data_IF_465725846120
#
_entry.id   IF_465725846120
#
_cell.length_a   1.000
_cell.length_b   1.000
_cell.length_c   1.000
_cell.angle_alpha   90.00
_cell.angle_beta   90.00
_cell.angle_gamma   90.00
#
_symmetry.space_group_name_H-M   'P 1'
#
loop_
_entity.id
_entity.type
_entity.pdbx_description
1 polymer ?
#
# COMPACT_ATOMS: atom_id res chain seq x y z
N UNK A 1 -23.15 35.33 42.43
CA UNK A 1 -21.97 35.55 41.31
C UNK A 1 -20.33 34.42 41.58
N UNK A 2 -19.82 34.51 43.01
CA UNK A 2 -18.87 33.78 43.52
C UNK A 2 -19.22 32.46 43.27
N UNK A 3 -19.85 32.02 43.84
CA UNK A 3 -20.43 30.64 44.09
C UNK A 3 -20.55 29.55 42.46
N UNK A 4 -21.17 30.90 41.59
CA UNK A 4 -21.95 30.04 40.12
C UNK A 4 -20.08 30.47 39.59
N UNK A 5 -19.40 30.68 39.32
CA UNK A 5 -18.01 30.91 39.18
C UNK A 5 -17.30 29.77 39.74
N UNK A 6 -17.23 29.67 41.06
CA UNK A 6 -16.46 28.05 41.33
C UNK A 6 -17.02 26.97 41.10
N UNK A 7 -18.19 26.96 41.00
CA UNK A 7 -19.05 25.53 40.39
C UNK A 7 -18.54 25.81 38.82
N UNK A 8 -18.85 26.73 38.15
CA UNK A 8 -18.48 26.19 36.67
C UNK A 8 -17.28 25.71 36.78
N UNK A 9 -15.97 26.40 37.66
CA UNK A 9 -14.40 26.31 37.41
C UNK A 9 -14.37 24.71 37.51
N UNK A 10 -14.74 24.14 39.02
CA UNK A 10 -14.99 22.58 39.20
C UNK A 10 -15.25 21.68 37.82
N UNK A 11 -16.23 22.14 37.60
CA UNK A 11 -17.06 21.57 36.32
C UNK A 11 -16.34 21.10 35.07
N UNK A 12 -15.82 22.15 35.17
CA UNK A 12 -14.34 22.83 33.71
C UNK A 12 -13.33 21.65 34.33
N UNK A 13 -13.10 21.72 35.41
CA UNK A 13 -11.55 21.31 35.67
C UNK A 13 -11.84 19.90 35.54
N UNK A 14 -13.21 19.12 36.10
CA UNK A 14 -13.40 17.96 36.21
C UNK A 14 -13.74 17.46 34.69
N UNK A 15 -14.65 17.88 33.95
CA UNK A 15 -14.60 17.79 32.28
C UNK A 15 -13.18 17.54 31.88
N UNK A 16 -12.26 18.54 31.88
CA UNK A 16 -11.00 18.63 31.36
C UNK A 16 -9.83 17.03 32.29
N UNK A 17 -9.93 16.49 33.11
CA UNK A 17 -9.96 15.56 33.86
C UNK A 17 -10.53 14.19 33.02
N UNK A 18 -11.53 14.26 32.68
CA UNK A 18 -11.90 13.19 31.46
C UNK A 18 -11.81 13.00 30.56
N UNK A 19 -11.29 14.21 29.70
CA UNK A 19 -10.80 13.73 28.21
C UNK A 19 -9.61 14.01 27.86
N UNK A 20 -8.41 13.60 29.45
CA UNK A 20 -7.37 12.89 29.45
C UNK A 20 -7.56 12.12 28.47
N UNK A 21 -7.23 11.53 27.34
CA UNK A 21 -7.05 10.31 26.91
C UNK A 21 -6.04 9.45 28.07
N UNK A 22 -6.46 8.47 29.06
CA UNK A 22 -5.59 7.63 29.55
C UNK A 22 -4.34 6.70 28.58
N UNK A 23 -3.15 7.58 28.28
CA UNK A 23 -2.52 7.10 27.59
C UNK A 23 -1.48 5.80 27.98
N UNK A 24 -2.85 5.15 28.18
CA UNK A 24 -1.57 3.72 28.14
C UNK A 24 -0.86 3.74 27.30
N UNK A 25 0.36 3.70 28.35
CA UNK A 25 1.72 3.35 27.63
C UNK A 25 0.73 1.93 26.95
N UNK A 26 0.92 1.68 26.04
CA UNK A 26 0.70 0.11 25.49
C UNK A 26 2.27 -0.36 25.42
N UNK A 27 2.70 -0.83 25.84
CA UNK A 27 3.91 -1.82 26.32
C UNK A 27 4.36 -2.46 24.47
N UNK A 28 4.66 -1.42 24.08
CA UNK A 28 5.17 -1.89 22.46
C UNK A 28 5.86 -2.86 22.30
N UNK A 29 4.99 -4.29 21.66
CA UNK A 29 5.27 -5.64 21.39
C UNK A 29 6.53 -5.59 20.85
N UNK A 30 7.63 -6.71 21.55
CA UNK A 30 8.49 -6.98 21.17
C UNK A 30 8.38 -7.32 19.59
N UNK A 31 9.19 -7.12 18.81
CA UNK A 31 9.53 -7.80 17.55
C UNK A 31 9.51 -9.26 17.63
N UNK A 32 9.01 -10.03 16.85
CA UNK A 32 9.20 -11.45 16.31
C UNK A 32 10.34 -11.81 15.21
N UNK A 33 11.59 -12.57 16.12
CA UNK A 33 12.18 -13.40 14.96
C UNK A 33 12.33 -14.46 15.43
N UNK A 34 12.30 -15.55 13.85
CA UNK A 34 11.87 -16.93 13.86
C UNK A 34 13.27 -17.39 12.91
N UNK A 35 13.77 -17.75 13.53
CA UNK A 35 15.17 -18.83 13.40
C UNK A 35 14.50 -19.95 12.77
N UNK A 36 14.87 -20.28 11.85
CA UNK A 36 14.67 -21.70 10.77
C UNK A 36 15.80 -22.65 11.05
N UNK A 37 15.96 -22.99 11.53
CA UNK A 37 17.11 -23.92 11.75
C UNK A 37 17.31 -25.32 10.95
N UNK A 38 16.80 -25.44 9.50
CA UNK A 38 16.95 -26.29 8.52
C UNK A 38 17.80 -27.67 9.09
N UNK A 39 16.85 -28.48 9.86
CA UNK A 39 17.76 -29.71 9.76
C UNK A 39 18.66 -29.89 11.67
N UNK A 40 18.91 -29.31 12.41
CA UNK A 40 19.63 -29.03 13.73
C UNK A 40 18.72 -30.22 14.86
N UNK A 41 19.61 -30.64 15.05
CA UNK A 41 19.44 -31.65 16.11
C UNK A 41 20.03 -31.65 17.27
N UNK A 42 19.33 -30.89 18.17
CA UNK A 42 19.87 -30.34 19.56
C UNK A 42 19.81 -29.24 19.83
N UNK A 43 20.55 -28.45 21.00
CA UNK A 43 20.98 -27.06 20.98
C UNK A 43 22.31 -26.75 20.62
N UNK A 44 22.30 -25.22 20.21
CA UNK A 44 23.34 -25.00 19.41
C UNK A 44 23.58 -23.40 20.22
N UNK A 45 24.92 -23.77 21.14
CA UNK A 45 25.59 -23.00 21.81
C UNK A 45 25.39 -21.30 21.32
N UNK A 46 25.98 -21.25 20.38
CA UNK A 46 26.26 -19.49 19.62
C UNK A 46 24.69 -19.27 19.30
N UNK A 47 23.47 -19.43 18.61
CA UNK A 47 22.07 -19.70 18.63
C UNK A 47 21.78 -19.18 20.15
N UNK A 48 22.10 -19.81 21.21
CA UNK A 48 21.54 -19.65 22.53
C UNK A 48 22.25 -18.62 23.13
N UNK A 49 23.29 -18.04 23.10
CA UNK A 49 24.07 -17.33 23.18
C UNK A 49 23.62 -15.78 22.54
N UNK A 50 22.95 -16.22 21.37
CA UNK A 50 22.52 -15.32 20.41
C UNK A 50 21.43 -14.31 21.54
N UNK A 51 20.70 -15.63 21.21
CA UNK A 51 18.96 -15.29 22.07
C UNK A 51 18.82 -14.99 23.06
N UNK A 52 20.05 -14.89 23.92
CA UNK A 52 20.20 -14.76 25.27
C UNK A 52 21.01 -13.79 25.23
N UNK A 53 21.88 -12.67 24.53
CA UNK A 53 22.20 -11.52 24.31
C UNK A 53 21.52 -10.43 23.69
N UNK A 54 20.51 -10.91 22.68
CA UNK A 54 19.61 -9.80 21.90
C UNK A 54 18.26 -10.11 22.64
N UNK A 55 18.03 -9.02 23.45
CA UNK A 55 16.53 -9.48 24.78
C UNK A 55 15.42 -8.11 23.77
N UNK A 56 15.90 -7.20 22.94
CA UNK A 56 15.08 -6.11 22.43
C UNK A 56 13.63 -7.28 21.74
N UNK A 57 14.65 -8.34 21.30
CA UNK A 57 12.90 -9.18 20.23
C UNK A 57 12.74 -10.67 20.92
N UNK A 58 11.40 -11.21 20.39
CA UNK A 58 11.04 -12.20 20.94
C UNK A 58 11.57 -13.22 20.28
N UNK A 59 12.38 -14.14 20.39
CA UNK A 59 12.42 -15.53 19.22
C UNK A 59 11.47 -17.02 19.67
N UNK A 60 11.74 -17.00 18.11
CA UNK A 60 10.81 -18.95 17.80
C UNK A 60 11.70 -19.46 17.15
N UNK A 61 12.09 -20.94 17.67
CA UNK A 61 13.26 -21.57 16.70
C UNK A 61 12.23 -22.56 16.23
N UNK A 62 12.34 -22.72 14.75
CA UNK A 62 11.96 -24.25 14.06
C UNK A 62 12.74 -24.86 13.51
N UNK A 63 12.90 -26.18 13.63
CA UNK A 63 14.06 -27.10 13.04
C UNK A 63 13.53 -27.87 12.43
N UNK A 64 12.14 -28.14 12.21
CA UNK A 64 11.76 -29.18 10.75
C UNK A 64 11.19 -28.31 9.80
N UNK A 65 9.88 -28.72 8.86
CA UNK A 65 9.39 -27.82 7.87
C UNK A 65 8.77 -26.53 8.76
N UNK A 66 8.66 -25.21 7.07
CA UNK A 66 8.34 -24.11 7.78
C UNK A 66 6.78 -24.63 7.27
N UNK A 67 5.52 -24.00 8.29
CA UNK A 67 4.21 -23.65 7.87
C UNK A 67 4.06 -22.30 7.73
N UNK A 68 3.42 -22.31 6.89
CA UNK A 68 2.32 -20.16 7.00
C UNK A 68 2.28 -20.11 8.41
N UNK A 69 1.39 -20.70 8.81
CA UNK A 69 1.04 -20.21 10.61
C UNK A 69 2.09 -20.17 11.61
N UNK A 70 3.59 -20.74 10.90
CA UNK A 70 4.42 -20.71 12.48
C UNK A 70 5.00 -19.41 12.38
N UNK A 71 4.89 -19.04 10.83
CA UNK A 71 6.13 -18.00 10.40
C UNK A 71 4.95 -16.66 10.17
N UNK A 72 3.86 -16.78 10.40
CA UNK A 72 2.63 -15.32 9.72
C UNK A 72 3.29 -14.22 10.57
N UNK A 73 3.51 -14.17 12.14
CA UNK A 73 3.30 -13.33 12.82
C UNK A 73 4.74 -12.49 12.92
N UNK A 74 5.76 -13.29 12.15
CA UNK A 74 7.26 -13.17 12.38
C UNK A 74 7.10 -11.54 11.74
N UNK A 75 8.32 -10.57 12.29
CA UNK A 75 9.16 -9.16 11.81
C UNK A 75 10.31 -9.76 10.84
N UNK A 76 10.92 -11.07 11.60
CA UNK A 76 12.29 -11.21 10.74
C UNK A 76 12.19 -12.84 10.70
N UNK A 77 12.71 -13.63 9.59
CA UNK A 77 12.81 -14.65 9.27
C UNK A 77 14.04 -14.72 9.16
N UNK A 78 14.98 -15.55 10.04
CA UNK A 78 16.65 -16.49 9.56
C UNK A 78 16.35 -17.49 9.29
N UNK A 79 16.80 -17.84 8.11
CA UNK A 79 16.86 -19.40 7.50
C UNK A 79 18.31 -19.67 7.54
N UNK A 80 18.46 -20.55 8.20
CA UNK A 80 19.92 -21.41 8.08
C UNK A 80 19.44 -23.00 8.00
N UNK A 81 20.36 -23.59 6.82
CA UNK A 81 20.15 -24.68 6.65
C UNK A 81 21.51 -24.97 7.47
N UNK A 82 21.62 -26.00 8.36
CA UNK A 82 21.86 -26.91 9.26
C UNK A 82 22.84 -27.84 8.71
N UNK A 83 21.58 -28.75 8.29
CA UNK A 83 21.99 -30.21 7.44
C UNK A 83 21.84 -30.13 6.27
N UNK A 84 22.82 -30.59 5.48
CA UNK A 84 23.37 -30.25 3.78
C UNK A 84 22.48 -31.07 3.21
N UNK A 85 21.65 -32.50 3.91
CA UNK A 85 20.87 -33.23 3.36
C UNK A 85 19.54 -33.23 3.22
N UNK A 86 19.18 -32.02 3.79
CA UNK A 86 17.72 -31.57 3.50
C UNK A 86 17.49 -30.73 2.66
N UNK A 87 16.16 -31.11 1.62
CA UNK A 87 16.24 -29.95 0.46
C UNK A 87 14.37 -29.23 0.89
N UNK A 88 14.97 -28.04 0.59
CA UNK A 88 13.13 -26.99 0.94
C UNK A 88 12.16 -27.46 0.04
N UNK A 89 10.97 -27.36 0.51
CA UNK A 89 9.90 -27.99 -0.23
C UNK A 89 9.37 -26.75 -1.00
N UNK A 90 8.53 -27.22 -1.89
CA UNK A 90 7.39 -26.06 -2.78
C UNK A 90 6.74 -25.73 -1.55
N UNK A 91 5.92 -26.94 -0.28
CA UNK A 91 5.24 -26.13 0.56
C UNK A 91 5.95 -24.48 1.93
N UNK A 92 6.86 -25.03 1.81
CA UNK A 92 7.73 -24.45 2.43
C UNK A 92 7.95 -22.65 1.85
N UNK A 93 8.80 -23.13 0.70
CA UNK A 93 8.66 -21.91 -0.65
C UNK A 93 7.35 -20.76 -0.09
N UNK A 94 6.42 -21.46 -0.54
CA UNK A 94 4.82 -20.63 -0.61
C UNK A 94 4.85 -20.19 0.44
N UNK A 95 4.74 -20.95 1.82
CA UNK A 95 4.60 -20.18 3.15
C UNK A 95 5.22 -18.81 3.38
N UNK A 96 7.03 -18.91 2.89
CA UNK A 96 7.65 -17.81 3.17
C UNK A 96 7.19 -17.29 1.97
N UNK A 97 6.91 -17.40 0.54
CA UNK A 97 6.34 -16.33 -0.14
C UNK A 97 5.01 -15.67 0.40
N UNK A 98 4.18 -16.44 0.68
CA UNK A 98 3.05 -15.62 1.65
C UNK A 98 3.22 -14.63 2.24
N UNK A 99 3.83 -15.36 3.57
CA UNK A 99 4.40 -14.60 4.69
C UNK A 99 5.36 -12.84 4.27
N UNK A 100 6.20 -13.34 3.21
CA UNK A 100 6.90 -11.60 2.96
C UNK A 100 5.97 -11.29 1.99
N UNK A 101 5.32 -11.28 1.40
CA UNK A 101 3.88 -10.83 0.90
C UNK A 101 2.86 -9.71 1.81
N UNK A 102 3.05 -10.13 2.89
CA UNK A 102 2.33 -8.98 4.03
C UNK A 102 3.19 -8.20 4.14
N UNK A 103 3.95 -7.57 3.49
CA UNK A 103 5.08 -6.87 3.40
C UNK A 103 5.72 -5.87 5.14
N UNK A 104 6.92 -5.00 5.09
CA UNK A 104 7.40 -4.63 6.55
C UNK A 104 8.11 -6.03 6.22
N UNK A 105 8.68 -6.74 6.20
CA UNK A 105 9.10 -8.11 6.81
C UNK A 105 10.66 -8.16 6.05
N UNK A 106 11.50 -8.87 7.01
CA UNK A 106 12.67 -9.15 6.66
C UNK A 106 13.62 -10.38 6.81
N UNK A 107 13.92 -10.59 5.62
CA UNK A 107 13.97 -12.84 5.27
C UNK A 107 15.64 -12.23 5.21
N UNK A 108 16.16 -13.19 6.23
CA UNK A 108 17.69 -13.31 6.33
C UNK A 108 18.18 -14.75 5.44
N UNK A 109 18.07 -14.88 4.62
CA UNK A 109 18.63 -16.09 3.94
C UNK A 109 20.62 -16.35 4.63
N UNK A 110 20.84 -16.93 4.41
CA UNK A 110 22.08 -17.86 4.84
C UNK A 110 22.26 -19.18 3.82
N UNK A 111 23.48 -18.49 3.05
CA UNK A 111 24.59 -19.31 1.87
C UNK A 111 25.92 -20.31 2.26
N UNK A 112 26.52 -20.85 1.21
CA UNK A 112 27.61 -21.16 1.83
C UNK A 112 28.42 -21.32 0.74
N UNK A 113 30.13 -21.89 0.92
CA UNK A 113 30.32 -22.48 -0.52
C UNK A 113 30.11 -23.88 -0.84
N UNK A 114 30.57 -24.09 -2.18
CA UNK A 114 29.86 -25.31 -2.60
C UNK A 114 30.96 -26.42 -2.20
N UNK A 115 31.77 -26.18 -1.24
CA UNK A 115 32.93 -27.61 -0.59
C UNK A 115 32.12 -28.74 -0.49
N UNK A 116 33.02 -29.47 -1.36
CA UNK A 116 32.49 -31.07 -0.75
C UNK A 116 30.99 -31.78 -0.50
N UNK A 117 30.17 -31.18 -1.24
CA UNK A 117 28.77 -31.26 -1.58
C UNK A 117 28.16 -30.79 -0.88
N UNK A 118 27.88 -29.43 -0.54
CA UNK A 118 27.25 -28.24 0.32
C UNK A 118 26.06 -27.55 -0.87
N UNK A 119 25.91 -27.66 -2.18
CA UNK A 119 25.49 -27.43 -3.46
C UNK A 119 23.69 -27.33 -2.75
N UNK A 120 23.42 -28.40 -1.87
CA UNK A 120 22.08 -28.62 -1.91
C UNK A 120 21.77 -27.05 -0.77
N UNK A 121 22.84 -26.35 0.16
CA UNK A 121 22.80 -25.24 0.58
C UNK A 121 22.57 -24.35 -0.36
N UNK A 122 23.30 -24.31 -1.13
CA UNK A 122 23.45 -23.10 -2.38
C UNK A 122 22.01 -23.16 -3.44
N UNK A 123 21.47 -24.33 -3.24
CA UNK A 123 20.25 -24.71 -4.39
C UNK A 123 19.48 -23.84 -3.53
N UNK A 124 19.12 -24.25 -2.23
CA UNK A 124 17.67 -23.99 -1.48
C UNK A 124 17.84 -22.38 -0.83
N UNK A 125 18.88 -22.31 -1.00
CA UNK A 125 19.37 -20.59 -0.76
C UNK A 125 18.71 -19.57 -2.10
N UNK A 126 19.18 -20.24 -3.05
CA UNK A 126 18.70 -19.54 -4.48
C UNK A 126 17.44 -19.61 -4.26
N UNK A 127 16.80 -21.14 -4.21
CA UNK A 127 15.22 -20.89 -4.13
C UNK A 127 14.66 -20.40 -4.07
N UNK A 128 14.87 -20.07 -2.39
CA UNK A 128 14.19 -19.23 -1.26
C UNK A 128 14.25 -17.59 -1.90
N UNK A 129 15.60 -17.11 -2.16
CA UNK A 129 15.76 -15.92 -2.55
C UNK A 129 15.00 -15.47 -4.47
N UNK A 130 14.77 -16.13 -4.74
CA UNK A 130 13.52 -16.39 -6.25
C UNK A 130 12.42 -16.58 -5.79
N UNK A 131 11.59 -17.23 -4.76
CA UNK A 131 10.59 -16.85 -4.53
C UNK A 131 10.25 -15.66 -4.48
N UNK A 132 10.86 -15.43 -3.46
CA UNK A 132 10.40 -13.62 -2.82
C UNK A 132 10.48 -12.73 -4.28
N UNK A 133 11.60 -13.12 -5.50
CA UNK A 133 11.73 -12.37 -6.27
C UNK A 133 12.98 -11.44 -6.11
N UNK A 134 13.69 -11.70 -5.10
CA UNK A 134 14.90 -11.01 -4.78
C UNK A 134 16.59 -11.53 -6.40
N UNK A 135 16.87 -10.57 -6.35
CA UNK A 135 18.44 -10.52 -7.09
C UNK A 135 19.22 -10.77 -6.46
N UNK A 136 19.10 -10.90 -5.30
CA UNK A 136 20.72 -11.62 -4.38
C UNK A 136 20.51 -13.15 -5.56
N UNK A 137 21.53 -13.49 -5.43
CA UNK A 137 22.04 -15.03 -5.42
C UNK A 137 23.49 -15.51 -4.87
N UNK A 138 23.72 -16.79 -4.29
CA UNK A 138 25.10 -17.45 -3.66
C UNK A 138 25.39 -18.46 -5.05
N UNK A 139 26.55 -17.81 -5.65
CA UNK A 139 27.69 -18.28 -6.62
C UNK A 139 27.84 -19.58 -5.99
N UNK A 140 28.29 -20.47 -7.47
CA UNK A 140 28.71 -21.65 -7.49
C UNK A 140 30.42 -21.48 -7.20
N UNK A 141 31.34 -21.45 -6.10
CA UNK A 141 32.21 -21.24 -5.34
C UNK A 141 32.95 -20.72 -4.11
N UNK A 142 33.82 -20.95 -4.15
CA UNK A 142 34.21 -20.42 -2.80
C UNK A 142 35.53 -18.95 -2.88
N UNK A 143 35.04 -18.09 -1.86
CA UNK A 143 35.79 -17.06 -1.78
C UNK A 143 36.78 -17.14 -0.70
N UNK A 144 37.85 -16.66 -1.00
CA UNK A 144 38.80 -16.84 0.04
C UNK A 144 39.65 -15.20 0.31
N UNK A 145 40.15 -15.07 1.62
CA UNK A 145 41.22 -13.97 2.24
C UNK A 145 42.45 -13.94 2.35
N UNK A 146 43.26 -14.47 1.41
CA UNK A 146 45.03 -14.08 2.10
C UNK A 146 45.24 -12.94 3.13
N UNK A 147 44.73 -12.25 3.23
CA UNK A 147 44.99 -11.20 4.15
C UNK A 147 44.49 -10.74 5.14
N UNK A 148 43.05 -10.95 5.52
CA UNK A 148 42.30 -10.72 6.51
C UNK A 148 41.37 -12.18 6.77
N UNK A 149 42.29 -13.39 7.21
CA UNK A 149 41.42 -14.12 7.71
C UNK A 149 41.51 -14.98 9.01
N UNK A 150 41.30 -16.04 9.85
CA UNK A 150 40.70 -16.36 11.01
C UNK A 150 41.98 -17.75 10.99
N UNK A 151 43.55 -17.27 10.35
CA UNK A 151 44.17 -18.46 10.46
C UNK A 151 44.34 -19.40 9.08
N UNK A 152 43.35 -19.17 8.37
CA UNK A 152 43.91 -19.65 6.86
C UNK A 152 42.77 -19.02 6.07
N UNK A 153 43.18 -18.78 5.09
CA UNK A 153 42.38 -18.06 3.58
C UNK A 153 41.19 -18.00 3.56
N UNK A 154 40.20 -19.15 3.92
CA UNK A 154 39.28 -19.89 3.27
C UNK A 154 37.89 -19.68 4.85
N UNK A 155 39.24 -19.40 5.66
CA UNK A 155 38.45 -18.69 6.93
C UNK A 155 38.40 -17.05 7.32
N UNK A 156 37.47 -16.50 6.32
CA UNK A 156 37.40 -14.94 6.05
C UNK A 156 37.14 -14.56 6.93
N UNK A 157 38.25 -13.10 7.08
CA UNK A 157 37.53 -12.28 7.96
C UNK A 157 36.89 -10.88 7.14
N UNK A 158 35.63 -10.99 7.30
CA UNK A 158 34.83 -10.41 6.53
C UNK A 158 34.64 -8.89 6.78
N UNK A 159 35.28 -8.04 6.32
CA UNK A 159 35.11 -6.32 6.70
C UNK A 159 33.63 -5.36 6.56
N UNK A 160 33.43 -5.33 7.94
CA UNK A 160 31.92 -4.95 8.01
C UNK A 160 32.08 -3.31 7.28
N UNK A 161 31.99 -3.15 5.96
CA UNK A 161 32.18 -1.66 5.33
C UNK A 161 30.70 -1.65 4.39
N UNK A 162 29.50 -1.47 4.99
CA UNK A 162 28.19 -1.66 4.31
C UNK A 162 28.48 -0.01 3.16
N UNK A 163 27.88 0.13 2.25
CA UNK A 163 27.34 1.01 1.81
C UNK A 163 26.98 1.93 2.59
N UNK A 164 27.32 3.36 1.99
CA UNK A 164 26.77 4.69 2.61
C UNK A 164 25.70 4.21 3.44
N UNK A 165 24.50 3.66 2.95
CA UNK A 165 22.80 4.08 3.14
C UNK A 165 22.64 3.07 4.62
N UNK A 166 23.64 2.15 4.72
CA UNK A 166 23.33 1.52 6.18
C UNK A 166 24.80 1.00 6.55
N UNK A 167 25.64 2.39 6.62
CA UNK A 167 27.01 2.82 7.43
C UNK A 167 26.35 2.50 8.79
N UNK A 168 25.22 2.66 9.52
CA UNK A 168 25.15 2.05 10.64
C UNK A 168 25.51 1.28 11.19
N UNK A 169 24.98 0.17 10.02
CA UNK A 169 25.29 -1.25 10.56
C UNK A 169 27.21 -1.90 11.31
N UNK A 170 27.94 -0.56 10.95
CA UNK A 170 29.12 -0.95 11.15
C UNK A 170 29.41 -0.36 12.56
N UNK A 171 28.55 0.43 13.18
CA UNK A 171 28.87 0.67 14.20
C UNK A 171 29.07 -0.22 15.43
N UNK A 172 30.17 0.42 16.11
CA UNK A 172 30.90 -0.58 17.59
C UNK A 172 31.41 -1.55 17.05
N UNK A 173 31.53 -1.93 15.49
CA UNK A 173 32.58 -3.02 15.04
C UNK A 173 33.99 -2.37 14.78
N UNK A 174 34.80 -3.65 15.12
CA UNK A 174 36.30 -2.75 15.37
C UNK A 174 37.20 -3.92 15.02
N UNK A 175 36.94 -5.45 14.92
CA UNK A 175 37.29 -6.25 14.28
C UNK A 175 36.36 -7.06 13.29
N UNK A 176 37.48 -7.87 12.51
CA UNK A 176 36.61 -8.72 11.13
C UNK A 176 35.52 -9.49 11.59
N UNK A 177 34.17 -10.15 11.01
CA UNK A 177 33.55 -10.94 11.17
C UNK A 177 33.98 -12.30 10.88
N UNK A 178 33.74 -13.62 11.13
CA UNK A 178 34.13 -14.67 10.96
C UNK A 178 33.16 -15.32 9.29
N UNK A 179 33.84 -15.32 8.20
CA UNK A 179 32.86 -16.29 7.62
C UNK A 179 33.65 -17.49 6.87
N UNK A 180 33.20 -18.34 7.49
CA UNK A 180 34.36 -19.95 7.56
C UNK A 180 33.58 -20.70 6.23
N UNK A 181 34.62 -20.43 5.09
CA UNK A 181 34.69 -21.34 3.52
C UNK A 181 33.65 -20.70 2.71
N UNK A 182 33.01 -19.54 2.56
CA UNK A 182 32.00 -18.41 1.92
C UNK A 182 32.04 -18.26 0.66
N UNK A 183 30.88 -17.87 -0.18
CA UNK A 183 30.59 -18.28 -1.25
C UNK A 183 30.74 -16.63 -1.86
N UNK A 184 31.17 -15.88 -3.21
CA UNK A 184 30.63 -14.72 -3.44
C UNK A 184 29.39 -14.15 -3.60
N UNK A 185 28.81 -13.23 -2.98
CA UNK A 185 27.27 -13.26 -3.52
C UNK A 185 27.38 -12.47 -4.99
N UNK A 186 26.53 -13.42 -6.08
CA UNK A 186 26.12 -12.58 -7.01
C UNK A 186 24.75 -11.88 -7.47
N UNK A 187 24.15 -11.75 -8.31
CA UNK A 187 23.48 -11.03 -8.94
C UNK A 187 22.98 -11.86 -9.91
N UNK A 188 21.41 -11.94 -10.30
CA UNK A 188 20.60 -12.51 -11.35
C UNK A 188 19.36 -11.62 -12.01
N UNK A 189 20.15 -10.86 -12.93
CA UNK A 189 19.48 -9.90 -13.41
C UNK A 189 18.80 -9.37 -14.43
N UNK A 190 17.58 -9.68 -15.25
CA UNK A 190 17.65 -10.35 -16.82
C UNK A 190 18.10 -11.46 -17.29
N UNK A 191 18.10 -12.55 -16.20
CA UNK A 191 18.24 -13.77 -16.79
C UNK A 191 19.51 -13.72 -17.08
N UNK A 192 20.40 -12.60 -16.30
CA UNK A 192 22.24 -13.18 -16.58
C UNK A 192 22.42 -12.87 -15.36
N UNK A 193 23.42 -13.60 -14.63
CA UNK A 193 24.93 -13.77 -13.81
C UNK A 193 25.43 -12.40 -13.58
N UNK A 194 25.10 -11.65 -12.75
CA UNK A 194 26.38 -10.63 -12.71
C UNK A 194 27.60 -10.11 -11.26
N UNK A 195 28.28 -10.29 -10.95
CA UNK A 195 29.27 -10.41 -10.03
C UNK A 195 28.83 -8.88 -9.42
N UNK A 196 29.12 -9.48 -8.22
CA UNK A 196 28.85 -8.61 -7.19
C UNK A 196 29.96 -7.71 -6.03
N UNK A 197 30.88 -7.34 -6.75
CA UNK A 197 32.23 -6.92 -5.79
C UNK A 197 31.49 -5.89 -5.09
N UNK A 198 32.94 -6.16 -3.81
CA UNK A 198 32.53 -5.53 -2.76
C UNK A 198 33.36 -3.98 -2.81
N UNK A 199 33.57 -3.14 -4.27
CA UNK A 199 34.19 -2.29 -4.40
C UNK A 199 33.58 -1.58 -5.38
N UNK A 200 33.31 -0.61 -6.04
CA UNK A 200 32.90 0.07 -7.24
C UNK A 200 31.28 0.56 -7.52
N UNK A 201 31.24 0.38 -8.98
CA UNK A 201 29.84 0.37 -8.99
C UNK A 201 28.82 -0.89 -9.24
N UNK A 202 27.77 -0.50 -8.29
CA UNK A 202 26.68 -1.69 -8.48
C UNK A 202 25.99 -1.92 -9.16
N UNK A 203 25.66 -3.21 -9.51
CA UNK A 203 25.12 -3.46 -11.26
C UNK A 203 23.92 -2.91 -10.73
N UNK A 204 22.99 -3.19 -9.31
CA UNK A 204 21.41 -2.79 -8.86
C UNK A 204 21.74 -1.52 -8.23
N UNK A 205 19.99 -0.53 -8.37
CA UNK A 205 20.67 0.34 -7.05
C UNK A 205 19.99 0.16 -5.68
N UNK A 206 18.62 -0.96 -5.72
CA UNK A 206 18.55 -0.78 -4.12
C UNK A 206 19.18 -1.77 -3.73
N UNK A 207 20.59 -2.64 -4.37
CA UNK A 207 20.62 -3.91 -3.44
C UNK A 207 22.44 -2.84 -2.47
N UNK A 208 22.72 -3.38 -1.79
CA UNK A 208 23.41 -2.59 -0.56
C UNK A 208 24.47 -3.57 -0.18
N UNK A 209 25.67 -3.62 -0.46
CA UNK A 209 27.06 -4.10 0.36
C UNK A 209 27.08 -4.00 1.78
N UNK A 210 27.34 -4.86 2.62
CA UNK A 210 27.32 -5.12 3.94
C UNK A 210 28.58 -5.75 4.44
N UNK A 211 29.12 -6.60 4.21
CA UNK A 211 29.95 -7.57 4.49
C UNK A 211 31.42 -7.75 3.52
N UNK A 212 32.57 -7.79 2.78
CA UNK A 212 33.24 -7.59 1.83
C UNK A 212 34.81 -8.34 1.98
N UNK A 213 35.64 -9.16 1.42
CA UNK A 213 36.81 -9.55 1.79
C UNK A 213 37.56 -8.41 1.57
N UNK A 214 38.93 -8.58 1.78
CA UNK A 214 40.03 -7.75 1.56
C UNK A 214 40.15 -7.68 -0.03
N UNK A 215 41.23 -6.38 -0.54
CA UNK A 215 41.69 -6.75 -1.43
C UNK A 215 42.66 -7.92 -1.95
N UNK A 216 43.07 -8.67 -1.04
CA UNK A 216 43.43 -9.80 -1.35
C UNK A 216 42.78 -10.88 -1.19
N UNK A 217 41.53 -10.67 -0.98
CA UNK A 217 40.15 -11.74 -1.88
C UNK A 217 40.56 -12.79 -3.15
N UNK A 218 40.44 -13.74 -2.84
CA UNK A 218 39.82 -14.52 -4.61
C UNK A 218 38.93 -15.48 -4.50
N UNK A 219 38.60 -15.63 -5.76
CA UNK A 219 37.79 -16.60 -5.69
C UNK A 219 38.60 -17.95 -6.09
N UNK A 220 38.25 -19.54 -5.42
CA UNK A 220 38.55 -20.47 -5.25
C UNK A 220 37.29 -21.18 -6.23
N UNK A 221 37.75 -22.02 -7.17
CA UNK A 221 36.81 -22.90 -7.61
C UNK A 221 37.19 -24.07 -6.77
N UNK A 222 35.79 -25.06 -6.15
CA UNK A 222 36.43 -25.92 -5.73
C UNK A 222 35.28 -27.39 -6.25
N UNK A 223 33.72 -27.09 -6.69
CA UNK A 223 33.21 -28.15 -7.19
C UNK A 223 32.65 -27.98 -8.73
N UNK A 224 32.50 -28.84 -9.35
CA UNK A 224 31.14 -28.46 -10.49
C UNK A 224 30.07 -28.05 -9.80
N UNK A 225 29.10 -27.29 -10.81
CA UNK A 225 29.51 -26.53 -11.91
C UNK A 225 30.55 -25.59 -11.56
N UNK A 226 31.12 -24.79 -12.46
CA UNK A 226 31.92 -23.71 -12.48
C UNK A 226 30.89 -22.62 -11.69
N UNK A 227 31.64 -21.37 -11.27
CA UNK A 227 31.00 -20.24 -10.87
C UNK A 227 29.90 -19.48 -12.21
N UNK A 228 28.90 -19.25 -11.96
CA UNK A 228 27.68 -18.38 -13.09
C UNK A 228 28.58 -16.45 -13.13
N UNK A 229 28.90 -15.69 -12.02
CA UNK A 229 29.58 -15.03 -12.26
C UNK A 229 30.32 -14.70 -12.03
N UNK A 230 31.27 -14.95 -11.59
CA UNK A 230 33.07 -15.14 -11.04
C UNK A 230 33.61 -15.71 -12.16
N UNK A 231 35.20 -15.65 -12.50
CA UNK A 231 36.09 -16.60 -13.00
C UNK A 231 37.15 -17.40 -11.94
N UNK A 232 37.19 -18.26 -12.04
CA UNK A 232 37.99 -18.45 -11.39
C UNK A 232 39.30 -18.29 -11.13
N UNK A 233 39.63 -18.15 -9.84
CA UNK A 233 41.58 -17.40 -9.71
C UNK A 233 41.16 -15.70 -10.18
N UNK A 234 40.05 -15.17 -10.09
CA UNK A 234 39.88 -13.95 -10.33
C UNK A 234 40.56 -13.58 -8.41
N UNK A 235 41.01 -12.61 -8.57
CA UNK A 235 41.62 -11.53 -7.44
C UNK A 235 41.00 -10.56 -7.06
N UNK A 236 40.51 -9.80 -5.81
CA UNK A 236 40.26 -8.61 -5.64
C UNK A 236 39.46 -8.73 -4.12
N UNK A 237 38.11 -7.74 -3.91
CA UNK A 237 37.61 -7.65 -3.13
C UNK A 237 35.80 -8.34 -3.52
N UNK A 238 35.17 -9.37 -2.56
CA UNK A 238 34.37 -9.60 -2.98
C UNK A 238 33.09 -9.49 -2.17
N UNK A 239 31.91 -9.79 -2.57
CA UNK A 239 30.49 -9.33 -1.01
C UNK A 239 30.59 -10.69 -0.68
N UNK A 240 30.44 -10.33 0.74
CA UNK A 240 30.00 -11.71 1.76
C UNK A 240 28.98 -11.67 1.80
N UNK A 241 28.27 -10.26 2.19
CA UNK A 241 26.63 -10.31 2.87
C UNK A 241 26.34 -9.07 1.65
N UNK A 242 25.09 -8.88 1.47
CA UNK A 242 24.75 -7.88 1.17
C UNK A 242 22.89 -8.15 1.61
N UNK A 243 22.36 -6.55 1.09
CA UNK A 243 20.87 -5.93 2.15
C UNK A 243 20.74 -5.90 0.54
N UNK A 244 18.82 -6.14 -0.24
CA UNK A 244 17.97 -5.69 -0.72
C UNK A 244 17.05 -5.25 -0.32
N UNK A 245 16.54 -3.91 -0.73
CA UNK A 245 15.62 -3.24 -0.12
C UNK A 245 14.54 -3.53 -1.46
N UNK A 246 13.23 -3.68 -1.09
CA UNK A 246 12.30 -4.60 -2.32
C UNK A 246 11.32 -3.42 -1.76
N UNK A 247 9.84 -3.89 -2.31
CA UNK A 247 8.28 -2.99 -2.38
C UNK A 247 8.10 -3.09 -1.40
N UNK A 248 7.31 -2.77 -0.64
CA UNK A 248 6.44 -2.83 0.21
C UNK A 248 7.60 -2.56 1.87
N UNK A 249 8.00 -1.86 1.48
CA UNK A 249 9.42 -2.03 2.91
C UNK A 249 9.92 -2.86 2.78
N UNK A 250 10.27 -4.42 2.28
CA UNK A 250 9.98 -5.56 2.60
C UNK A 250 11.99 -5.63 2.41
N UNK A 251 12.75 -6.50 3.16
CA UNK A 251 13.97 -6.36 3.34
C UNK A 251 14.91 -7.67 3.05
N UNK A 252 15.45 -7.84 1.79
CA UNK A 252 16.01 -9.70 1.52
C UNK A 252 17.48 -9.28 1.95
N UNK A 253 18.27 -10.03 2.93
CA UNK A 253 19.80 -10.21 2.92
C UNK A 253 20.01 -11.67 3.17
N UNK A 254 21.17 -11.63 2.37
CA UNK A 254 21.74 -12.81 2.06
C UNK A 254 23.14 -12.69 2.62
N UNK A 255 23.67 -13.46 3.53
CA UNK A 255 24.98 -13.71 4.05
C UNK A 255 25.37 -15.46 3.42
N UNK A 256 26.39 -15.36 2.95
CA UNK A 256 27.00 -16.74 2.59
C UNK A 256 27.79 -17.20 3.71
N UNK A 257 27.40 -17.13 5.01
CA UNK A 257 27.59 -17.31 6.32
C UNK A 257 26.70 -17.38 7.30
N UNK A 258 26.57 -18.42 8.26
CA UNK A 258 25.25 -18.28 9.25
C UNK A 258 25.68 -17.45 10.24
N UNK A 259 24.64 -16.76 10.78
CA UNK A 259 25.24 -16.19 12.18
C UNK A 259 25.72 -17.35 13.36
N UNK A 260 25.09 -18.14 13.38
CA UNK A 260 25.20 -19.63 14.19
C UNK A 260 25.53 -20.50 13.40
N UNK A 261 26.50 -21.58 13.85
CA UNK A 261 26.20 -22.65 13.12
C UNK A 261 27.37 -24.09 14.02
N UNK A 262 26.57 -25.49 14.24
CA UNK A 262 27.64 -26.05 14.67
C UNK A 262 29.01 -26.05 14.42
N UNK A 263 29.53 -25.71 13.78
CA UNK A 263 30.97 -25.33 12.91
C UNK A 263 31.54 -24.38 13.82
N UNK A 264 31.54 -22.92 13.08
CA UNK A 264 31.98 -21.64 13.63
C UNK A 264 31.08 -20.83 13.23
N UNK A 265 29.72 -19.81 13.53
CA UNK A 265 29.16 -18.97 12.75
C UNK A 265 29.85 -17.87 12.73
N UNK A 266 29.23 -16.70 12.18
CA UNK A 266 29.21 -15.27 12.54
C UNK A 266 29.61 -14.62 14.39
N UNK A 267 28.76 -15.80 14.69
CA UNK A 267 28.75 -14.73 16.20
C UNK A 267 30.52 -15.30 17.25
N UNK A 268 31.01 -15.31 16.44
CA UNK A 268 32.56 -15.75 16.91
C UNK A 268 33.28 -14.77 17.47
N UNK A 269 33.85 -14.45 18.89
CA UNK A 269 34.17 -13.36 19.05
C UNK A 269 36.10 -13.68 19.19
N UNK A 270 36.62 -14.63 19.08
CA UNK A 270 37.99 -14.86 18.71
C UNK A 270 38.04 -16.79 18.26
N UNK A 271 38.82 -16.71 17.11
CA UNK A 271 38.98 -17.45 16.47
C UNK A 271 40.41 -18.16 15.96
N UNK A 272 41.49 -18.83 15.72
CA UNK A 272 42.67 -19.25 15.71
C UNK A 272 43.57 -17.73 16.25
N UNK A 273 42.89 -17.47 17.43
CA UNK A 273 44.12 -16.49 17.97
C UNK A 273 43.75 -14.75 17.28
N UNK A 274 42.56 -14.62 16.15
CA UNK A 274 42.04 -13.52 15.90
C UNK A 274 41.10 -13.32 16.58
N UNK A 275 41.08 -12.11 16.53
CA UNK A 275 39.57 -11.48 17.37
C UNK A 275 38.45 -10.61 16.29
N UNK A 276 37.28 -11.26 16.73
CA UNK A 276 36.04 -10.88 15.62
C UNK A 276 35.39 -9.84 16.60
N UNK A 277 34.33 -9.42 16.05
CA UNK A 277 33.06 -8.74 16.21
C UNK A 277 31.58 -9.05 16.03
N UNK A 278 31.65 -10.53 15.64
CA UNK A 278 30.60 -11.27 15.61
C UNK A 278 28.97 -10.56 15.92
N UNK A 279 29.46 -10.92 17.34
CA UNK A 279 27.90 -10.67 18.43
C UNK A 279 27.44 -8.97 17.87
N UNK A 280 28.17 -8.08 18.30
CA UNK A 280 27.92 -6.88 17.83
C UNK A 280 27.23 -6.60 16.41
N UNK A 281 27.81 -7.04 15.24
CA UNK A 281 27.39 -7.00 14.05
C UNK A 281 26.39 -7.88 13.93
N UNK A 282 26.05 -8.90 14.16
CA UNK A 282 24.45 -9.72 14.09
C UNK A 282 23.42 -8.88 14.77
N UNK A 283 23.56 -8.31 16.52
CA UNK A 283 22.46 -7.48 17.00
C UNK A 283 22.37 -6.69 15.89
N UNK A 284 23.23 -5.84 15.61
CA UNK A 284 23.02 -4.52 14.20
C UNK A 284 22.19 -4.77 13.61
N UNK A 285 22.21 -5.97 13.00
CA UNK A 285 21.64 -6.75 11.51
C UNK A 285 20.12 -7.18 11.93
N UNK A 286 20.13 -7.62 13.27
CA UNK A 286 19.06 -8.31 13.56
C UNK A 286 18.02 -6.93 13.90
N UNK A 287 18.47 -5.70 14.62
CA UNK A 287 17.29 -4.69 15.42
C UNK A 287 17.15 -3.85 13.59
N UNK A 288 18.49 -3.78 13.01
CA UNK A 288 17.88 -2.99 11.81
C UNK A 288 16.36 -3.66 10.92
N UNK A 289 16.89 -4.97 10.81
CA UNK A 289 16.06 -6.39 10.75
C UNK A 289 14.53 -5.64 11.33
N UNK A 290 14.34 -5.80 12.68
CA UNK A 290 13.07 -5.44 12.56
C UNK A 290 12.64 -3.86 13.19
N UNK A 291 13.36 -3.22 12.71
CA UNK A 291 13.29 -1.59 12.81
C UNK A 291 13.43 -1.20 14.23
N UNK A 292 14.56 -1.64 14.76
CA UNK A 292 14.54 -1.26 15.99
C UNK A 292 16.45 -0.31 16.48
N UNK A 293 16.80 -0.41 15.29
CA UNK A 293 18.05 0.03 14.62
C UNK A 293 18.11 0.87 13.20
N UNK A 294 18.75 2.31 13.20
CA UNK A 294 19.05 2.93 11.92
C UNK A 294 17.59 2.70 11.09
N UNK A 295 17.61 3.62 10.05
CA UNK A 295 16.29 3.36 9.12
C UNK A 295 15.88 1.82 8.00
N UNK A 296 15.00 0.91 8.45
CA UNK A 296 14.99 0.16 7.47
C UNK A 296 15.29 0.01 6.07
N UNK A 297 14.27 1.29 5.60
CA UNK A 297 14.66 1.31 4.34
C UNK A 297 15.44 3.30 4.38
N UNK A 298 16.10 3.49 3.36
CA UNK A 298 17.34 4.28 3.18
C UNK A 298 16.19 5.44 2.97
N UNK A 299 16.37 6.93 3.20
CA UNK A 299 15.24 8.16 2.63
C UNK A 299 15.65 8.37 0.92
N UNK A 300 16.55 8.21 0.29
CA UNK A 300 16.62 8.00 -1.43
C UNK A 300 15.14 7.10 -1.78
N UNK A 301 15.38 5.60 -1.21
CA UNK A 301 13.96 4.88 -1.83
C UNK A 301 13.03 5.56 -0.97
N UNK A 302 12.68 5.55 0.38
CA UNK A 302 11.47 6.25 0.49
C UNK A 302 11.29 7.65 -0.07
N UNK A 303 12.08 8.18 -0.58
CA UNK A 303 11.58 9.58 -1.48
C UNK A 303 11.39 9.56 -3.25
N UNK A 304 11.82 8.47 -3.60
CA UNK A 304 11.55 8.10 -5.12
C UNK A 304 10.03 7.26 -4.76
N UNK A 305 9.82 6.24 -3.43
CA UNK A 305 8.44 5.68 -3.65
C UNK A 305 7.22 6.63 -3.57
N UNK A 306 7.41 7.77 -2.30
CA UNK A 306 6.66 8.64 -2.72
C UNK A 306 6.43 9.29 -3.04
N UNK A 307 7.26 9.85 -4.77
CA UNK A 307 7.34 10.66 -5.35
C UNK A 307 6.64 9.19 -6.72
N UNK A 308 6.81 8.58 -6.34
CA UNK A 308 6.15 7.46 -7.49
C UNK A 308 5.01 7.49 -6.85
N UNK A 309 3.82 6.70 -5.66
CA UNK A 309 2.84 7.21 -5.15
C UNK A 309 2.33 8.66 -5.47
N UNK A 310 3.32 9.57 -5.45
CA UNK A 310 2.08 11.13 -5.56
C UNK A 310 1.89 11.24 -7.17
N UNK A 311 2.89 10.96 -8.03
CA UNK A 311 2.42 10.95 -9.50
C UNK A 311 1.75 9.89 -9.70
N UNK A 312 1.08 8.81 -9.37
CA UNK A 312 -0.30 7.65 -9.45
C UNK A 312 -1.16 8.55 -9.06
N UNK A 313 -1.38 9.06 -8.01
CA UNK A 313 -2.33 9.97 -7.57
C UNK A 313 -3.24 11.15 -8.22
N UNK A 314 -1.63 12.02 -8.44
CA UNK A 314 -2.11 13.20 -9.72
C UNK A 314 -2.71 12.74 -10.85
N UNK A 315 -2.01 11.49 -11.60
CA UNK A 315 -2.89 11.01 -12.92
C UNK A 315 -4.37 10.35 -12.53
N UNK A 316 -4.39 10.06 -11.54
CA UNK A 316 -6.03 9.12 -10.76
C UNK A 316 -6.81 10.81 -10.58
N UNK A 317 -6.05 11.72 -10.08
CA UNK A 317 -7.22 12.99 -9.83
C UNK A 317 -7.20 13.69 -11.21
N UNK A 318 -6.35 13.63 -12.32
CA UNK A 318 -6.50 14.08 -13.47
C UNK A 318 -7.87 13.34 -14.14
N UNK A 319 -7.80 12.32 -14.17
CA UNK A 319 -8.64 11.48 -14.45
C UNK A 319 -9.73 11.60 -14.17
N UNK A 320 -10.43 11.73 -12.77
CA UNK A 320 -11.21 12.08 -12.46
C UNK A 320 -11.83 13.41 -12.50
N UNK A 321 -10.78 14.72 -12.36
CA UNK A 321 -11.27 15.34 -12.94
C UNK A 321 -12.02 16.23 -14.05
N UNK A 322 -11.28 15.70 -15.20
CA UNK A 322 -11.66 15.46 -16.68
C UNK A 322 -12.99 14.47 -16.80
N UNK A 323 -13.41 13.61 -15.68
CA UNK A 323 -15.03 12.84 -15.75
C UNK A 323 -16.24 13.96 -15.48
N UNK A 324 -15.85 14.58 -14.16
CA UNK A 324 -16.00 15.78 -13.87
C UNK A 324 -15.92 17.18 -14.58
N UNK A 325 -15.34 17.67 -15.64
CA UNK A 325 -15.46 18.29 -16.72
C UNK A 325 -16.69 17.88 -17.66
N UNK A 326 -16.66 16.67 -18.04
CA UNK A 326 -17.48 16.01 -19.41
C UNK A 326 -19.11 16.06 -18.27
N UNK A 327 -18.91 15.55 -17.28
CA UNK A 327 -20.64 15.61 -17.12
C UNK A 327 -20.88 16.88 -16.60
N UNK A 328 -19.90 17.82 -16.13
CA UNK A 328 -20.63 19.30 -16.38
C UNK A 328 -20.98 19.95 -17.11
N UNK A 329 -20.05 19.68 -18.78
CA UNK A 329 -20.67 20.28 -20.13
C UNK A 329 -22.02 19.22 -20.16
N UNK A 330 -22.06 18.36 -20.11
CA UNK A 330 -23.33 17.66 -20.20
C UNK A 330 -24.73 18.48 -19.42
N UNK A 331 -24.32 18.02 -18.30
CA UNK A 331 -25.75 18.98 -17.65
C UNK A 331 -25.56 20.41 -18.14
N UNK A 332 -24.76 21.04 -18.46
CA UNK A 332 -24.99 22.64 -19.06
C UNK A 332 -25.57 22.54 -20.40
N UNK A 333 -25.55 21.58 -20.98
CA UNK A 333 -25.76 21.47 -22.94
C UNK A 333 -28.02 20.93 -22.43
N UNK A 334 -28.00 19.92 -21.05
CA UNK A 334 -29.16 19.29 -20.19
C UNK A 334 -30.24 20.90 -20.29
N UNK A 335 -29.46 21.44 -19.26
CA UNK A 335 -29.86 22.77 -18.97
C UNK A 335 -30.39 23.70 -19.92
N UNK A 336 -29.44 23.74 -20.89
CA UNK A 336 -29.97 25.04 -21.95
C UNK A 336 -31.15 24.20 -22.93
N UNK A 337 -30.99 22.77 -23.18
CA UNK A 337 -32.20 22.31 -23.88
C UNK A 337 -33.29 22.78 -22.97
N UNK A 338 -33.64 22.20 -21.65
CA UNK A 338 -34.74 22.60 -20.90
C UNK A 338 -35.23 23.65 -20.83
N UNK A 339 -34.29 24.50 -20.93
CA UNK A 339 -34.70 25.89 -20.45
C UNK A 339 -35.17 26.20 -22.50
N UNK A 340 -34.84 26.09 -23.12
CA UNK A 340 -35.46 26.14 -24.92
C UNK A 340 -36.55 25.31 -24.91
N UNK A 341 -37.15 24.32 -24.51
CA UNK A 341 -38.39 23.70 -24.25
C UNK A 341 -39.45 24.27 -23.49
N UNK A 342 -38.94 24.92 -22.40
CA UNK A 342 -39.93 25.44 -21.38
C UNK A 342 -40.35 26.70 -21.76
N UNK A 343 -39.75 27.22 -22.87
CA UNK A 343 -39.55 28.74 -23.33
C UNK A 343 -40.65 28.18 -24.36
N UNK A 344 -40.54 27.67 -25.00
CA UNK A 344 -41.55 27.25 -26.19
C UNK A 344 -43.18 26.87 -25.87
N UNK A 345 -42.94 25.93 -24.30
CA UNK A 345 -44.04 25.92 -23.85
C UNK A 345 -44.77 27.06 -23.11
N UNK A 346 -43.86 28.07 -22.50
CA UNK A 346 -44.73 29.06 -22.07
C UNK A 346 -45.01 30.01 -23.56
N UNK A 347 -44.78 30.14 -24.60
CA UNK A 347 -44.92 31.36 -25.69
C UNK A 347 -45.94 30.70 -26.61
N UNK A 348 -46.00 29.03 -26.26
CA UNK A 348 -47.25 28.29 -26.67
C UNK A 348 -48.64 28.59 -25.39
N UNK A 349 -48.24 28.34 -24.60
CA UNK A 349 -49.26 28.61 -23.28
C UNK A 349 -49.72 30.62 -23.31
N UNK A 350 -49.05 31.57 -23.37
CA UNK A 350 -49.34 32.59 -23.95
C UNK A 350 -49.78 33.19 -25.00
N UNK A 351 -50.13 32.14 -26.54
CA UNK A 351 -50.73 32.60 -27.31
C UNK A 351 -52.09 31.64 -27.06
N UNK A 352 -52.08 30.54 -26.73
CA UNK A 352 -53.81 29.93 -25.73
C UNK A 352 -54.39 31.24 -24.74
N UNK A 353 -53.39 31.39 -24.16
CA UNK A 353 -53.91 32.30 -23.59
C UNK A 353 -55.14 33.58 -23.60
N UNK A 354 -54.20 34.00 -25.06
CA UNK A 354 -54.74 35.37 -25.60
C UNK A 354 -55.87 34.79 -26.51
N UNK A 355 -55.69 33.74 -27.47
CA UNK A 355 -57.02 33.55 -27.57
C UNK A 355 -58.42 32.90 -27.18
N UNK A 356 -57.95 32.89 -25.50
CA UNK A 356 -59.13 32.15 -24.94
C UNK A 356 -59.60 33.66 -24.28
N UNK A 357 -58.82 34.77 -24.63
CA UNK A 357 -59.54 35.78 -24.12
C UNK A 357 -59.94 36.52 -25.16
N UNK A 358 -59.97 36.96 -26.48
CA UNK A 358 -60.66 37.18 -27.78
C UNK A 358 -61.54 36.58 -27.26
N UNK A 359 -61.74 34.96 -27.45
CA UNK A 359 -63.24 34.38 -27.51
C UNK A 359 -64.16 34.76 -26.33
N UNK A 360 -63.50 34.91 -25.08
CA UNK A 360 -64.13 35.66 -23.99
C UNK A 360 -64.72 36.79 -24.62
N UNK A 361 -64.42 37.64 -24.84
CA UNK A 361 -64.58 39.36 -25.49
C UNK A 361 -65.38 38.92 -26.59
N UNK A 362 -65.90 38.01 -27.32
CA UNK A 362 -66.75 37.79 -28.38
C UNK A 362 -68.45 37.34 -27.54
N UNK A 363 -67.71 36.29 -27.04
CA UNK A 363 -68.65 35.86 -26.22
C UNK A 363 -69.28 36.96 -25.35
N UNK A 364 -69.09 37.73 -24.41
CA UNK A 364 -69.34 38.87 -24.00
C UNK A 364 -70.26 40.06 -25.16
N UNK A 365 -69.57 40.39 -25.93
CA UNK A 365 -70.29 40.75 -27.03
C UNK A 365 -71.12 40.43 -27.67
N UNK A 366 -71.09 39.05 -28.15
CA UNK A 366 -72.26 38.23 -28.42
C UNK A 366 -73.94 38.14 -26.93
N UNK A 367 -73.76 37.67 -26.00
CA UNK A 367 -74.11 37.77 -24.78
C UNK A 367 -74.63 39.51 -24.88
N UNK A 368 -74.04 40.16 -24.60
CA UNK A 368 -74.56 41.73 -24.99
C UNK A 368 -75.60 42.45 -25.80
N UNK A 369 -75.34 41.46 -27.22
CA UNK A 369 -76.05 41.87 -28.19
C UNK A 369 -77.49 41.31 -27.81
N UNK A 370 -77.49 39.65 -27.49
CA UNK A 370 -78.68 39.13 -27.19
C UNK A 370 -79.66 39.45 -26.09
N UNK A 371 -78.49 40.24 -24.97
CA UNK A 371 -79.44 40.96 -23.99
C UNK A 371 -80.58 42.45 -24.76
N UNK A 372 -79.77 42.91 -25.32
CA UNK A 372 -80.58 43.81 -25.87
C UNK A 372 -81.62 43.13 -27.22
N UNK A 373 -81.69 42.46 -27.80
CA UNK A 373 -82.41 41.26 -28.70
C UNK A 373 -83.79 41.36 -27.26
N UNK A 374 -83.72 40.48 -26.02
CA UNK A 374 -84.48 40.42 -25.25
C UNK A 374 -85.26 41.63 -24.90
N UNK A 375 -84.67 42.49 -24.66
CA UNK A 375 -85.18 43.72 -24.38
C UNK A 375 -86.35 44.55 -25.18
N UNK A 376 -85.70 44.46 -26.44
CA UNK A 376 -86.63 44.36 -27.71
C UNK A 376 -87.56 43.71 -28.05
N UNK A 377 -87.96 42.47 -27.99
CA UNK A 377 -88.51 41.56 -27.74
C UNK A 377 -89.74 41.69 -26.71
N UNK A 378 -89.25 41.96 -25.43
CA UNK A 378 -89.91 42.22 -24.07
C UNK A 378 -90.41 43.92 -24.29
N UNK A 379 -90.03 44.38 -24.96
CA UNK A 379 -90.36 45.65 -25.43
C UNK A 379 -91.81 45.63 -26.31
N UNK A 380 -91.54 44.85 -27.38
CA UNK A 380 -92.52 44.51 -28.34
C UNK A 380 -93.30 44.26 -27.45
N UNK A 381 -93.55 42.87 -27.00
CA UNK A 381 -94.56 42.19 -25.73
C UNK A 381 -95.17 42.69 -25.12
N UNK A 382 -94.87 43.74 -24.84
CA UNK A 382 -95.35 44.81 -23.52
C UNK A 382 -96.15 45.77 -24.75
N UNK A 383 -95.76 46.78 -26.13
CA UNK A 383 -96.66 47.03 -26.35
C UNK A 383 -97.92 46.50 -27.46
N UNK A 384 -97.59 45.06 -27.78
CA UNK A 384 -98.34 44.19 -28.19
C UNK A 384 -99.39 43.67 -26.78
N UNK A 385 -99.21 43.44 -25.59
CA UNK A 385 -99.86 43.22 -24.52
C UNK A 385 -100.44 44.84 -24.39
N UNK A 386 -100.24 45.70 -24.16
CA UNK A 386 -101.08 46.86 -23.97
C UNK A 386 -101.96 47.39 -25.25
N UNK A 387 -101.32 47.05 -26.67
CA UNK A 387 -102.46 47.22 -27.59
C UNK A 387 -103.49 46.46 -27.80
N UNK A 388 -103.02 44.99 -27.27
CA UNK A 388 -104.22 43.97 -27.57
C UNK A 388 -105.02 44.24 -26.16
N UNK A 389 -104.93 45.07 -25.00
CA UNK A 389 -105.74 45.11 -24.17
C UNK A 389 -106.27 46.53 -24.24
N UNK A 390 -106.25 47.65 -25.10
CA UNK A 390 -106.57 48.65 -25.40
C UNK A 390 -107.80 48.41 -26.55
N UNK A 391 -107.45 47.47 -27.57
CA UNK A 391 -108.17 46.68 -28.53
C UNK A 391 -109.38 45.64 -27.38
N UNK A 392 -109.32 45.41 -26.90
CA UNK A 392 -110.01 44.45 -26.34
C UNK A 392 -111.50 44.94 -25.06
N UNK A 393 -110.26 46.20 -24.57
CA UNK A 393 -111.56 47.56 -24.21
C UNK A 393 -112.20 47.74 -24.72
N UNK A 394 -111.56 48.74 -26.26
CA UNK A 394 -112.57 49.07 -27.13
C UNK A 394 -113.50 48.65 -27.95
N UNK A 395 -113.17 47.12 -27.79
CA UNK A 395 -114.31 45.87 -28.58
C UNK A 395 -115.05 46.38 -27.42
N UNK A 396 -115.11 45.59 -26.13
CA UNK A 396 -115.50 45.49 -24.38
C UNK A 396 -116.44 46.53 -24.87
N UNK A 397 -116.09 47.89 -24.81
CA UNK A 397 -117.30 49.18 -24.40
C UNK A 397 -117.60 49.15 -25.99
N UNK A 398 -117.26 48.86 -27.34
CA UNK A 398 -118.48 48.77 -28.49
C UNK A 398 -119.64 47.79 -28.61
N UNK A 399 -119.55 46.97 -28.11
CA UNK A 399 -120.29 45.65 -27.63
C UNK A 399 -121.23 45.89 -26.56
N UNK A 400 -120.30 46.69 -25.44
CA UNK A 400 -121.28 46.84 -24.23
C UNK A 400 -122.12 48.45 -24.91
N UNK A 401 -121.97 48.63 -25.81
CA UNK A 401 -122.26 50.08 -25.85
C UNK A 401 -123.53 49.83 -26.89
N UNK A 402 -123.49 48.68 -27.90
CA UNK A 402 -124.47 48.03 -28.63
C UNK A 402 -125.40 47.14 -27.85
N UNK A 403 -125.29 46.20 -26.95
CA UNK A 403 -125.90 45.98 -26.45
C UNK A 403 -127.16 46.65 -24.93
N UNK A 404 -127.11 47.76 -25.02
CA UNK A 404 -127.13 48.87 -24.15
C UNK A 404 -128.25 49.91 -24.95
N UNK A 405 -128.41 49.80 -26.15
CA UNK A 405 -129.65 50.19 -27.14
C UNK A 405 -130.77 49.02 -27.48
N UNK A 406 -131.52 48.42 -26.58
CA UNK A 406 -132.07 47.96 -27.22
C UNK A 406 -133.75 48.07 -26.22
N UNK A 407 -134.62 48.77 -26.73
CA UNK A 407 -135.95 48.93 -25.72
C UNK A 407 -136.49 48.12 -25.30
#
# INVERSE_FOLDING_TARGET
MRELALALTIVLTLALALLTPSITLAQEEKPLVVVVAHGMFGDDIQLNYMMGNITEVKWKVITSEITYDEIKDADMLIYVQVDTGVQITDEELNAIKQWFNQGGKTLWVTGESDYKGDHLRIINTNKILETVGSVLRNDHCEAVDREVNFGADYRVGGLIRPDPELFFLAGGIFHPVLFHGPAPIALYVNGEWKPLYGTGEKPVENVYRIAITSFKGAIAEFVEPLPYAYDVGEEGSFTLMAAEIMDKDNIVILSTEAPFNHYRGMWETKYHEVKGSGPEFIRNVILWGVGLYGSRVPESIRFEQLLTSLSEEIDTLKSEYEKVLNEKQSLEQELENTRKTLQSQIDTLKSQVSACEEEKNALQSDKEALMEEVESLRGALNTYMIGGVVVGLIIGFAIGFFLKRKP
#
